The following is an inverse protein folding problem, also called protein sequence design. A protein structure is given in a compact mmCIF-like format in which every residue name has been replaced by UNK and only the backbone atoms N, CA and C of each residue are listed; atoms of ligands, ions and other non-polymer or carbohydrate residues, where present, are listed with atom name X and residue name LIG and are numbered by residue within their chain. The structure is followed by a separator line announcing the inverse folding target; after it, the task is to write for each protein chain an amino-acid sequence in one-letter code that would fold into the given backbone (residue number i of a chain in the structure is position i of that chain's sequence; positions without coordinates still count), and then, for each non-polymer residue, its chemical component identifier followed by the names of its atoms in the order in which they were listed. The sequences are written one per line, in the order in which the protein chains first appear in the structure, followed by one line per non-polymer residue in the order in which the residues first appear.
data_IF_469886551376
#
_entry.id   IF_469886551376
#
_cell.length_a   1.000
_cell.length_b   1.000
_cell.length_c   1.000
_cell.angle_alpha   90.00
_cell.angle_beta   90.00
_cell.angle_gamma   90.00
#
_symmetry.space_group_name_H-M   'P 1'
#
loop_
_entity.id
_entity.type
_entity.pdbx_description
1 polymer ?
#
# COMPACT_ATOMS: atom_id res chain seq x y z
N UNK A 1 -3.89 1.18 -19.02
CA UNK A 1 -3.71 -0.01 -18.54
C UNK A 1 -4.50 -0.49 -17.53
N UNK A 2 -5.05 -1.69 -17.65
CA UNK A 2 -6.34 -2.68 -16.69
C UNK A 2 -5.97 -2.63 -16.03
N UNK A 3 -7.28 -3.23 -14.70
CA UNK A 3 -6.67 -3.42 -13.11
C UNK A 3 -5.83 -5.05 -13.16
N UNK A 4 -5.73 -5.74 -13.94
CA UNK A 4 -5.20 -6.83 -13.55
C UNK A 4 -3.69 -6.42 -14.27
N UNK A 5 -3.49 -5.98 -14.95
CA UNK A 5 -1.95 -5.58 -15.80
C UNK A 5 -1.36 -4.79 -14.87
N UNK A 6 -1.75 -3.71 -13.99
CA UNK A 6 -1.49 -2.73 -13.17
C UNK A 6 -0.96 -3.68 -11.55
N UNK A 7 -2.02 -4.90 -11.47
CA UNK A 7 -1.52 -5.86 -10.05
C UNK A 7 -0.16 -6.77 -10.66
N UNK A 8 -0.08 -7.22 -11.84
CA UNK A 8 0.50 -7.94 -12.10
C UNK A 8 2.10 -7.14 -12.21
N UNK A 9 2.38 -6.05 -12.56
CA UNK A 9 3.17 -5.08 -12.65
C UNK A 9 4.04 -4.88 -11.41
N UNK A 10 3.21 -4.15 -10.42
CA UNK A 10 3.08 -4.13 -9.37
C UNK A 10 3.64 -5.03 -8.42
N UNK A 11 3.14 -6.48 -8.24
CA UNK A 11 3.60 -7.68 -8.13
C UNK A 11 4.68 -8.01 -8.50
N UNK A 12 4.98 -7.77 -9.51
CA UNK A 12 6.48 -8.10 -10.67
C UNK A 12 7.77 -7.54 -10.03
N UNK A 13 7.51 -6.29 -9.67
CA UNK A 13 8.67 -5.12 -9.04
C UNK A 13 8.80 -5.01 -7.56
N UNK A 14 7.79 -5.41 -7.26
CA UNK A 14 8.18 -6.25 -5.56
C UNK A 14 8.93 -7.89 -5.68
N UNK A 15 8.52 -8.40 -6.35
CA UNK A 15 9.18 -9.73 -6.57
C UNK A 15 11.07 -9.35 -7.03
N UNK A 16 11.07 -8.35 -7.75
CA UNK A 16 12.30 -8.05 -8.70
C UNK A 16 12.91 -7.27 -7.91
N UNK A 17 12.58 -6.91 -7.08
CA UNK A 17 13.54 -5.69 -5.67
C UNK A 17 13.73 -6.90 -4.29
N UNK A 18 12.84 -7.66 -4.17
CA UNK A 18 13.29 -8.78 -2.79
C UNK A 18 14.21 -9.18 -3.44
N UNK A 19 14.46 -9.98 -4.71
CA UNK A 19 15.27 -10.64 -5.30
C UNK A 19 15.11 -12.33 -5.01
N UNK A 20 16.29 -12.65 -5.42
CA UNK A 20 16.11 -14.49 -5.72
C UNK A 20 16.23 -15.41 -4.01
N UNK A 21 17.01 -16.51 -4.20
CA UNK A 21 17.29 -17.24 -3.06
C UNK A 21 18.06 -16.09 -1.64
N UNK A 22 17.89 -16.32 -0.49
CA UNK A 22 18.91 -15.67 0.66
C UNK A 22 18.75 -17.13 1.87
N UNK A 23 19.48 -17.60 2.42
CA UNK A 23 19.72 -17.99 3.87
C UNK A 23 21.23 -17.56 4.32
N UNK A 24 20.53 -16.73 5.27
CA UNK A 24 22.02 -15.84 6.16
C UNK A 24 21.57 -17.32 7.52
N UNK A 25 22.78 -17.16 8.23
CA UNK A 25 23.00 -17.90 9.49
C UNK A 25 22.48 -17.18 10.47
N UNK A 26 22.53 -15.96 10.40
CA UNK A 26 21.84 -14.99 11.68
C UNK A 26 20.66 -14.69 11.78
N UNK A 27 19.81 -14.96 10.60
CA UNK A 27 18.11 -14.79 10.20
C UNK A 27 17.18 -15.73 10.68
N UNK A 28 16.73 -15.35 11.82
CA UNK A 28 15.66 -15.93 12.38
C UNK A 28 14.62 -16.79 11.52
N UNK A 29 14.23 -16.14 10.55
CA UNK A 29 13.16 -16.07 9.37
C UNK A 29 13.42 -17.55 8.56
N UNK A 30 14.74 -18.22 8.98
CA UNK A 30 15.23 -19.44 7.70
C UNK A 30 15.37 -19.03 6.00
N UNK A 31 15.48 -19.74 5.18
CA UNK A 31 15.63 -19.36 3.86
C UNK A 31 14.23 -18.73 3.26
N UNK A 32 14.74 -17.51 2.52
CA UNK A 32 13.47 -16.49 1.50
C UNK A 32 14.19 -17.14 0.43
N UNK A 33 13.00 -16.60 -0.63
CA UNK A 33 13.17 -16.22 -1.98
C UNK A 33 12.05 -15.63 -2.55
N UNK A 34 12.23 -14.90 -3.45
CA UNK A 34 11.37 -13.72 -4.02
C UNK A 34 10.61 -13.07 -2.43
N UNK A 35 11.45 -13.02 -1.56
CA UNK A 35 10.72 -11.90 -0.44
C UNK A 35 9.81 -13.24 0.75
N UNK A 36 9.81 -14.17 -0.15
CA UNK A 36 9.09 -15.25 0.70
C UNK A 36 9.71 -16.10 1.58
N UNK A 37 9.06 -16.41 3.10
CA UNK A 37 10.29 -17.01 3.73
C UNK A 37 9.38 -18.49 3.71
N UNK A 38 9.84 -19.47 4.33
CA UNK A 38 10.08 -20.66 4.24
C UNK A 38 8.91 -21.18 4.81
N UNK A 39 7.96 -20.44 5.78
CA UNK A 39 7.29 -20.43 6.30
C UNK A 39 5.91 -20.08 5.73
N UNK A 40 5.97 -19.26 5.14
CA UNK A 40 5.02 -18.37 4.42
C UNK A 40 5.01 -19.37 3.05
N UNK A 41 5.48 -19.93 2.37
CA UNK A 41 5.71 -21.10 1.37
C UNK A 41 5.07 -22.22 1.56
N UNK A 42 5.50 -22.69 3.00
CA UNK A 42 4.78 -23.95 3.54
C UNK A 42 2.80 -23.26 3.86
N UNK A 43 2.91 -22.64 4.16
CA UNK A 43 1.28 -22.52 4.52
C UNK A 43 0.67 -21.91 3.41
N UNK A 44 1.31 -21.57 2.34
CA UNK A 44 0.36 -22.13 0.78
C UNK A 44 0.79 -22.85 0.17
N UNK A 45 0.87 -23.88 0.98
CA UNK A 45 1.02 -25.66 0.39
C UNK A 45 2.31 -25.96 -0.78
N UNK A 46 3.47 -24.78 -0.45
CA UNK A 46 4.75 -25.35 -1.01
C UNK A 46 5.78 -26.24 -0.43
N UNK A 47 5.97 -27.28 -0.96
CA UNK A 47 6.59 -28.38 0.02
C UNK A 47 8.39 -28.18 -0.62
N UNK A 48 8.72 -27.97 -1.79
CA UNK A 48 10.19 -28.37 -2.48
C UNK A 48 10.87 -27.18 -1.36
N UNK A 49 12.18 -27.47 -2.58
CA UNK A 49 13.46 -26.47 -1.77
C UNK A 49 12.92 -25.07 -2.34
N UNK A 50 13.44 -24.03 -1.31
CA UNK A 50 13.10 -22.76 -1.53
C UNK A 50 13.91 -21.98 -2.50
N UNK A 51 15.14 -22.57 -3.22
CA UNK A 51 15.87 -22.45 -4.36
C UNK A 51 14.96 -21.95 -5.52
N UNK A 52 14.71 -23.25 -5.46
CA UNK A 52 13.32 -23.72 -6.63
C UNK A 52 11.75 -23.27 -6.34
N UNK A 53 11.62 -22.38 -5.64
CA UNK A 53 10.47 -21.73 -5.47
C UNK A 53 9.58 -21.29 -6.60
N UNK A 54 8.60 -21.52 -7.51
CA UNK A 54 8.16 -20.99 -8.67
C UNK A 54 7.49 -19.59 -8.70
N UNK A 55 8.18 -18.91 -9.28
CA UNK A 55 7.67 -17.06 -9.39
C UNK A 55 6.62 -16.34 -9.56
N UNK A 56 5.44 -17.98 -10.27
CA UNK A 56 4.38 -17.91 -10.51
C UNK A 56 3.45 -17.87 -8.90
N UNK A 57 4.16 -18.94 -7.53
CA UNK A 57 3.18 -19.35 -6.73
C UNK A 57 3.89 -18.19 -5.67
N UNK A 58 4.83 -17.25 -6.02
CA UNK A 58 5.12 -15.90 -5.16
C UNK A 58 4.34 -14.85 -5.43
N UNK A 59 4.13 -14.90 -6.82
CA UNK A 59 2.94 -13.86 -7.52
C UNK A 59 1.47 -13.77 -6.66
N UNK A 60 0.95 -15.26 -6.50
CA UNK A 60 -0.08 -15.62 -5.74
C UNK A 60 0.27 -15.43 -4.67
N UNK A 61 0.90 -15.21 -4.21
CA UNK A 61 0.66 -15.24 -2.43
C UNK A 61 1.06 -13.96 -2.10
N UNK A 62 1.38 -12.87 -2.90
CA UNK A 62 1.81 -11.10 -2.98
C UNK A 62 0.58 -10.83 -3.03
N UNK A 63 -0.45 -11.66 -4.01
CA UNK A 63 -1.99 -11.17 -4.59
C UNK A 63 -2.47 -11.16 -3.49
N UNK A 64 -3.01 -12.58 -2.49
CA UNK A 64 -3.66 -12.82 -1.85
C UNK A 64 -3.32 -12.15 -0.71
N UNK A 65 -1.92 -11.73 0.08
CA UNK A 65 -1.85 -11.34 1.28
C UNK A 65 -1.69 -9.51 0.93
N UNK A 66 -1.51 -8.98 -0.22
CA UNK A 66 -1.43 -7.63 -0.23
C UNK A 66 -2.37 -7.16 -0.73
N UNK A 67 -2.61 -7.67 -2.13
CA UNK A 67 -3.74 -6.95 -2.89
C UNK A 67 -4.94 -7.70 -2.75
N UNK A 68 -5.49 -8.60 -2.51
CA UNK A 68 -7.09 -9.29 -2.11
C UNK A 68 -7.34 -8.70 -0.29
N UNK A 69 -6.55 -8.97 0.26
CA UNK A 69 -6.48 -8.49 1.89
C UNK A 69 -6.77 -7.25 1.90
N UNK A 70 -6.86 -6.08 1.18
CA UNK A 70 -6.63 -4.81 0.67
C UNK A 70 -8.18 -4.56 -0.11
N UNK A 71 -8.89 -5.47 -0.86
CA UNK A 71 -9.64 -5.26 -1.52
C UNK A 71 -9.52 -4.38 -3.10
N UNK A 72 -8.05 -4.35 -3.72
CA UNK A 72 -7.55 -3.30 -4.27
C UNK A 72 -8.17 -3.25 -5.67
N UNK A 73 -8.36 -4.66 -6.23
CA UNK A 73 -9.63 -4.57 -7.12
C UNK A 73 -10.70 -3.48 -7.14
N UNK A 74 -11.20 -3.49 -6.11
CA UNK A 74 -12.40 -2.31 -6.12
C UNK A 74 -12.09 -0.93 -5.79
N UNK A 75 -10.66 -1.24 -5.43
CA UNK A 75 -10.56 0.73 -4.87
C UNK A 75 -9.62 0.78 -6.33
N UNK A 76 -9.15 -0.32 -7.31
CA UNK A 76 -8.19 0.44 -8.28
C UNK A 76 -9.57 1.10 -9.44
N UNK A 77 -10.56 0.46 -9.21
CA UNK A 77 -11.68 0.56 -10.44
C UNK A 77 -12.15 2.32 -10.00
N UNK A 78 -12.13 2.25 -8.41
CA UNK A 78 -12.01 4.15 -8.41
C UNK A 78 -10.96 4.86 -8.94
N UNK A 79 -9.84 4.67 -7.91
CA UNK A 79 -8.73 5.18 -8.42
C UNK A 79 -7.05 4.68 -8.17
N UNK A 80 -6.51 4.48 -9.02
CA UNK A 80 -5.47 3.40 -9.39
C UNK A 80 -4.79 4.22 -8.27
N UNK A 81 -4.26 5.26 -8.32
CA UNK A 81 -3.00 5.81 -7.51
C UNK A 81 -3.07 5.45 -5.94
N UNK A 82 -4.56 5.52 -5.84
CA UNK A 82 -4.57 4.88 -4.15
C UNK A 82 -4.20 3.73 -3.86
N UNK A 83 -5.04 2.91 -5.09
CA UNK A 83 -4.51 1.26 -4.99
C UNK A 83 -2.77 0.86 -5.11
N UNK A 84 -2.27 1.59 -5.91
CA UNK A 84 -0.69 1.74 -5.77
C UNK A 84 0.10 2.27 -4.54
N UNK A 85 -0.38 3.42 -3.81
CA UNK A 85 -0.24 3.71 -2.88
C UNK A 85 -0.93 2.25 -1.07
N UNK A 86 -2.05 1.95 -1.42
CA UNK A 86 -2.04 1.17 -0.43
C UNK A 86 -1.16 -0.58 -0.74
N UNK A 87 -1.17 -0.91 -1.80
CA UNK A 87 -0.48 -1.89 -1.91
C UNK A 87 1.15 -1.62 -1.44
N UNK A 88 1.77 -0.81 -2.30
CA UNK A 88 3.02 -0.26 -1.29
C UNK A 88 3.00 -0.40 0.07
N UNK A 89 2.14 0.26 0.77
CA UNK A 89 1.97 0.03 1.63
C UNK A 89 1.89 -1.04 2.78
N UNK A 90 1.20 -1.54 2.28
CA UNK A 90 0.95 -3.06 2.58
C UNK A 90 1.93 -3.84 2.43
N UNK A 91 2.78 -3.88 1.25
CA UNK A 91 4.18 -4.77 1.80
C UNK A 91 5.31 -4.17 2.14
N UNK A 92 5.21 -3.11 2.68
CA UNK A 92 6.40 -2.49 3.79
C UNK A 92 5.95 -2.62 5.14
N UNK A 93 4.70 -2.43 5.31
CA UNK A 93 4.35 -2.28 6.66
C UNK A 93 3.09 -2.78 7.04
N UNK A 94 2.65 -3.89 6.47
CA UNK A 94 1.20 -5.00 6.47
C UNK A 94 0.17 -4.70 6.12
N UNK A 95 -0.64 -4.98 5.29
CA UNK A 95 -2.07 -4.85 4.83
C UNK A 95 -2.89 -4.23 5.89
N UNK A 96 -2.75 -4.54 7.29
CA UNK A 96 -3.48 -3.87 8.25
C UNK A 96 -3.07 -2.28 8.89
N UNK A 97 -1.71 -2.16 8.45
CA UNK A 97 -1.41 -0.65 8.58
C UNK A 97 -2.29 -0.09 7.53
N UNK A 98 -1.92 -0.41 6.04
CA UNK A 98 -2.04 0.29 5.10
C UNK A 98 -3.86 1.03 5.19
N UNK A 99 -4.18 -0.66 5.60
CA UNK A 99 -5.98 -0.28 5.85
C UNK A 99 -6.15 0.90 6.61
N UNK A 100 -5.43 0.91 8.00
CA UNK A 100 -6.09 1.85 9.40
C UNK A 100 -5.63 3.20 8.50
N UNK A 101 -4.60 3.61 8.01
CA UNK A 101 -4.42 4.81 7.51
C UNK A 101 -5.40 5.41 6.42
N UNK A 102 -5.89 4.21 5.33
CA UNK A 102 -6.51 4.65 4.51
C UNK A 102 -8.18 5.29 5.54
N UNK A 103 -8.50 4.32 6.63
CA UNK A 103 -9.81 4.92 7.34
C UNK A 103 -9.50 5.62 8.41
N UNK A 104 -8.64 6.13 8.86
CA UNK A 104 -8.36 7.41 9.27
C UNK A 104 -8.47 8.39 8.38
N UNK A 105 -7.83 8.18 7.07
CA UNK A 105 -8.07 9.65 6.21
C UNK A 105 -9.59 9.65 6.30
N UNK A 106 -10.12 8.86 5.53
CA UNK A 106 -11.41 8.80 5.00
C UNK A 106 -12.29 9.59 6.82
N UNK A 107 -12.37 9.18 7.48
CA UNK A 107 -12.69 9.74 8.86
C UNK A 107 -12.34 11.14 9.05
N UNK A 108 -11.23 11.81 8.63
CA UNK A 108 -10.60 12.70 8.66
C UNK A 108 -11.32 13.89 7.50
N UNK A 109 -11.92 13.66 6.42
CA UNK A 109 -12.18 13.85 5.23
C UNK A 109 -13.61 14.20 4.72
N UNK A 110 -14.28 13.68 5.96
CA UNK A 110 -16.10 13.48 6.14
C UNK A 110 -16.66 14.76 6.57
N UNK A 111 -15.84 15.72 6.73
CA UNK A 111 -16.72 17.12 6.81
C UNK A 111 -17.43 16.90 8.39
N UNK A 112 -16.83 16.19 9.40
CA UNK A 112 -17.77 15.91 11.03
C UNK A 112 -18.42 15.28 10.37
N UNK A 113 -18.48 14.21 9.69
CA UNK A 113 -19.77 13.30 9.69
C UNK A 113 -20.67 13.80 8.25
N UNK A 114 -20.72 14.97 8.21
CA UNK A 114 -21.31 15.58 6.97
C UNK A 114 -21.80 14.63 5.70
N UNK A 115 -20.78 14.49 5.40
CA UNK A 115 -20.69 13.68 4.52
C UNK A 115 -20.71 11.96 3.75
N UNK A 116 -19.92 10.98 5.38
CA UNK A 116 -20.81 10.11 5.88
C UNK A 116 -20.15 10.06 6.91
N UNK A 117 -20.62 8.89 7.76
CA UNK A 117 -20.08 8.53 9.32
C UNK A 117 -18.92 8.02 9.14
N UNK A 118 -18.24 8.41 10.21
CA UNK A 118 -17.21 7.89 10.83
C UNK A 118 -16.86 6.38 10.60
N UNK A 119 -15.96 5.78 10.40
CA UNK A 119 -16.35 4.43 10.17
C UNK A 119 -14.98 3.52 11.47
N UNK A 120 -14.91 2.45 11.91
CA UNK A 120 -14.60 2.18 12.65
C UNK A 120 -12.78 1.69 12.17
N UNK A 121 -11.73 2.14 12.56
CA UNK A 121 -9.95 1.96 12.59
C UNK A 121 -9.92 0.82 12.93
N UNK A 122 -10.16 -0.45 12.22
CA UNK A 122 -10.01 -1.96 12.94
C UNK A 122 -8.67 -2.19 11.76
N UNK A 123 -8.41 -1.61 10.75
CA UNK A 123 -7.05 -2.36 9.58
C UNK A 123 -7.62 -3.22 8.77
N UNK A 124 -8.91 -3.59 8.65
CA UNK A 124 -9.82 -4.27 7.67
C UNK A 124 -10.43 -3.47 6.98
N UNK A 125 -10.03 -3.75 5.44
CA UNK A 125 -10.79 -3.21 4.11
C UNK A 125 -12.26 -4.15 4.12
N UNK A 126 -13.47 -3.90 4.77
CA UNK A 126 -14.49 -4.37 4.42
C UNK A 126 -15.42 -3.61 3.67
N UNK A 127 -16.50 -3.58 3.84
CA UNK A 127 -17.55 -3.07 3.12
C UNK A 127 -18.72 -1.88 3.59
N UNK A 128 -17.85 -1.67 5.06
CA UNK A 128 -17.87 0.26 5.32
C UNK A 128 -16.99 1.12 5.22
N UNK A 129 -15.47 0.46 4.98
CA UNK A 129 -14.53 1.30 3.96
C UNK A 129 -14.58 1.82 2.74
N UNK A 130 -15.44 0.50 1.91
CA UNK A 130 -15.32 0.75 0.17
C UNK A 130 -16.60 1.80 0.21
N UNK A 131 -17.55 1.30 1.14
CA UNK A 131 -18.32 1.99 1.02
C UNK A 131 -18.68 3.79 1.42
N UNK A 132 -17.17 4.09 2.77
CA UNK A 132 -17.73 5.04 2.86
C UNK A 132 -16.61 6.00 1.71
N UNK A 133 -15.29 5.08 0.97
CA UNK A 133 -14.68 5.71 0.23
C UNK A 133 -15.58 5.63 -1.04
N UNK A 134 -16.42 5.24 -1.44
CA UNK A 134 -17.53 5.40 -2.83
C UNK A 134 -18.08 6.58 -2.64
N UNK A 135 -18.96 6.94 -1.24
CA UNK A 135 -19.52 8.32 -1.02
C UNK A 135 -18.23 9.58 -0.75
N UNK A 136 -16.60 9.24 -0.76
CA UNK A 136 -15.93 9.83 -0.62
C UNK A 136 -15.82 10.77 -2.51
N UNK A 137 -15.60 9.70 -2.80
CA UNK A 137 -15.51 9.68 -4.44
C UNK A 137 -16.96 10.55 -5.43
N UNK A 138 -17.77 10.08 -4.35
CA UNK A 138 -19.33 10.26 -5.71
C UNK A 138 -19.33 12.10 -4.91
N UNK A 139 -18.57 12.50 -3.63
CA UNK A 139 -18.98 14.07 -3.27
C UNK A 139 -17.51 14.75 -3.80
N UNK A 140 -16.23 14.02 -3.52
CA UNK A 140 -15.46 14.94 -3.88
C UNK A 140 -14.45 14.93 -5.51
N UNK A 141 -14.96 13.75 -6.15
CA UNK A 141 -14.52 13.52 -7.09
C UNK A 141 -12.79 13.20 -7.35
N UNK A 142 -12.55 13.21 -8.19
CA UNK A 142 -11.39 12.67 -9.22
C UNK A 142 -10.27 13.26 -7.67
N UNK A 143 -10.45 14.95 -7.79
CA UNK A 143 -9.47 15.86 -6.82
C UNK A 143 -9.47 15.12 -5.23
N UNK A 144 -10.89 14.72 -5.06
CA UNK A 144 -10.65 14.05 -3.52
C UNK A 144 -10.14 12.76 -3.49
N UNK A 145 -10.34 11.82 -4.73
CA UNK A 145 -8.75 10.62 -4.45
C UNK A 145 -8.17 10.44 -4.55
N UNK A 146 -7.62 11.99 -5.45
CA UNK A 146 -5.71 12.27 -5.93
C UNK A 146 -5.56 13.16 -3.82
N UNK A 147 -6.10 14.01 -3.05
CA UNK A 147 -5.99 14.03 -2.67
C UNK A 147 -5.65 12.87 -1.21
N UNK A 148 -6.58 12.13 -1.06
CA UNK A 148 -6.77 10.93 -0.09
C UNK A 148 -5.52 9.71 -0.31
N UNK A 149 -5.43 9.39 -1.98
CA UNK A 149 -3.93 8.94 -2.10
C UNK A 149 -2.24 9.42 -1.60
N UNK A 150 -2.54 10.66 -1.67
CA UNK A 150 -1.53 11.67 -1.23
C UNK A 150 -1.32 11.55 0.16
N UNK A 151 -2.54 11.93 0.76
CA UNK A 151 -2.38 12.08 2.11
C UNK A 151 -2.14 10.56 3.08
N UNK A 152 -2.72 9.74 2.98
CA UNK A 152 -2.57 8.41 3.12
C UNK A 152 -0.76 8.38 2.58
N UNK A 153 -0.08 8.60 1.46
CA UNK A 153 1.41 8.25 1.43
C UNK A 153 1.89 9.20 1.85
N UNK A 154 1.53 10.23 2.56
CA UNK A 154 2.31 11.28 3.76
C UNK A 154 2.37 10.50 4.94
N UNK A 155 1.00 10.02 5.32
CA UNK A 155 0.98 9.54 6.52
C UNK A 155 2.09 8.22 6.70
N UNK A 156 2.57 7.97 5.84
CA UNK A 156 3.61 6.73 5.61
C UNK A 156 5.06 7.31 6.20
N UNK A 157 5.61 8.35 5.83
CA UNK A 157 6.61 9.64 6.94
C UNK A 157 6.61 9.33 7.85
N UNK A 158 5.45 10.01 8.29
CA UNK A 158 4.92 10.03 9.69
C UNK A 158 5.64 8.55 10.65
N UNK A 159 4.90 7.58 10.24
CA UNK A 159 4.86 6.45 10.29
C UNK A 159 6.39 5.72 10.53
N UNK A 160 7.29 5.84 9.13
CA UNK A 160 8.72 5.59 9.46
C UNK A 160 9.18 6.56 10.00
N UNK A 161 9.32 7.56 10.28
CA UNK A 161 9.99 8.29 11.36
C UNK A 161 9.90 8.06 12.63
N UNK A 162 8.61 7.58 13.39
CA UNK A 162 7.98 7.34 14.93
C UNK A 162 8.30 5.89 14.76
N UNK A 163 8.52 5.01 13.80
CA UNK A 163 9.53 4.01 13.98
C UNK A 163 11.21 4.57 14.44
N UNK A 164 11.55 4.90 13.75
CA UNK A 164 12.88 5.34 14.02
C UNK A 164 13.17 6.21 15.40
N UNK A 165 12.10 6.93 15.58
CA UNK A 165 11.68 7.91 17.26
C UNK A 165 12.29 6.51 17.81
N UNK A 166 11.58 5.41 18.46
CA UNK A 166 11.30 4.88 18.70
C UNK A 166 12.65 3.60 19.04
N UNK A 167 13.18 3.82 18.03
CA UNK A 167 14.36 2.76 18.41
C UNK A 167 15.79 3.05 17.22
N UNK A 168 17.03 3.58 17.81
CA UNK A 168 17.75 4.13 16.96
C UNK A 168 18.08 2.95 16.02
N UNK A 169 18.22 1.59 16.11
CA UNK A 169 18.41 0.91 14.98
C UNK A 169 17.93 0.91 13.98
N UNK A 170 16.24 1.62 13.77
CA UNK A 170 15.55 1.78 13.22
C UNK A 170 16.16 3.12 12.17
N UNK A 171 16.95 3.83 12.78
CA UNK A 171 17.57 5.22 11.90
C UNK A 171 17.84 4.22 10.95
N UNK A 172 18.75 3.12 10.45
CA UNK A 172 19.65 3.05 9.78
C UNK A 172 19.20 2.43 8.08
N UNK A 173 17.53 2.77 8.54
CA UNK A 173 16.89 1.84 7.50
C UNK A 173 16.07 3.23 6.90
N UNK A 174 15.58 4.60 7.82
CA UNK A 174 15.04 5.38 7.76
C UNK A 174 14.71 6.21 6.18
N UNK A 175 16.48 6.50 6.03
CA UNK A 175 16.32 7.17 4.76
C UNK A 175 15.45 6.22 3.47
N UNK A 176 16.08 4.80 3.39
CA UNK A 176 15.38 3.99 2.44
C UNK A 176 13.82 4.04 2.42
N UNK A 177 13.47 3.78 3.38
CA UNK A 177 11.68 4.20 3.92
C UNK A 177 11.12 5.61 3.06
N UNK A 178 12.17 6.59 3.19
CA UNK A 178 11.54 7.64 2.65
C UNK A 178 11.51 8.07 1.61
N UNK A 179 12.82 7.44 1.41
CA UNK A 179 13.08 7.77 -0.38
C UNK A 179 12.10 6.63 -1.38
N UNK A 180 11.43 5.97 -0.92
CA UNK A 180 10.26 4.91 -1.65
C UNK A 180 9.27 5.84 -1.36
N UNK A 181 9.07 6.49 -0.22
CA UNK A 181 7.79 6.75 -0.08
C UNK A 181 7.31 8.41 -1.47
N UNK A 182 9.22 9.12 -1.37
CA UNK A 182 8.92 10.27 -2.39
C UNK A 182 8.85 10.01 -4.48
N UNK A 183 9.53 8.52 -4.15
CA UNK A 183 9.48 8.02 -5.58
C UNK A 183 8.23 7.83 -6.19
N UNK A 184 7.32 6.92 -5.04
CA UNK A 184 5.97 7.11 -5.37
C UNK A 184 5.15 8.24 -5.49
N UNK A 185 5.35 9.51 -4.64
CA UNK A 185 4.72 10.23 -4.88
C UNK A 185 5.22 11.19 -6.38
N UNK A 186 6.76 11.44 -6.53
CA UNK A 186 6.60 11.43 -7.84
C UNK A 186 6.07 10.85 -8.74
N UNK A 187 6.16 9.58 -8.64
CA UNK A 187 5.57 9.03 -10.47
C UNK A 187 3.88 9.19 -9.96
N UNK A 188 3.72 8.88 -9.08
CA UNK A 188 1.81 9.33 -9.17
C UNK A 188 1.66 11.15 -9.94
N UNK A 189 2.44 12.11 -9.24
CA UNK A 189 2.29 13.45 -9.51
C UNK A 189 2.62 13.59 -11.16
N UNK A 190 3.95 12.99 -11.76
CA UNK A 190 4.21 13.05 -13.15
C UNK A 190 2.69 12.09 -13.58
N UNK A 191 2.33 11.51 -13.33
CA UNK A 191 0.99 10.70 -14.30
C UNK A 191 0.03 11.74 -14.14
N UNK A 192 -0.43 12.00 -12.90
CA UNK A 192 -1.50 13.28 -12.88
C UNK A 192 -0.62 14.50 -11.97
N UNK A 193 -0.69 16.13 -12.71
CA UNK A 193 -0.67 16.99 -12.03
C UNK A 193 -1.65 17.37 -11.06
N UNK A 194 -1.18 17.93 -10.47
CA UNK A 194 -2.03 18.97 -9.41
C UNK A 194 -3.51 19.32 -10.08
N UNK A 195 -4.64 18.67 -9.64
CA UNK A 195 -5.81 19.52 -9.90
C UNK A 195 -6.15 21.17 -10.63
N UNK A 196 -6.69 21.60 -11.15
CA UNK A 196 -6.53 22.88 -11.78
C UNK A 196 -7.16 24.01 -10.85
N UNK A 197 -8.10 23.37 -10.73
CA UNK A 197 -9.12 23.98 -9.37
C UNK A 197 -8.63 24.39 -8.01
N UNK A 198 -7.55 23.37 -7.61
CA UNK A 198 -6.56 23.55 -6.48
C UNK A 198 -5.69 25.21 -6.90
N UNK A 199 -5.45 25.04 -7.73
CA UNK A 199 -4.69 26.35 -8.40
C UNK A 199 -5.35 27.56 -8.38
N UNK A 200 -6.14 27.59 -9.10
CA UNK A 200 -7.13 28.74 -9.44
C UNK A 200 -7.66 29.17 -7.67
N UNK A 201 -8.03 28.38 -6.62
CA UNK A 201 -8.74 28.51 -5.32
C UNK A 201 -7.80 29.44 -4.60
N UNK A 202 -6.10 28.85 -4.62
CA UNK A 202 -5.10 29.66 -4.31
C UNK A 202 -4.82 30.78 -4.75
N UNK A 203 -5.17 30.95 -5.45
CA UNK A 203 -4.58 32.40 -6.68
C UNK A 203 -5.68 33.42 -6.11
N UNK A 204 -6.91 33.29 -5.77
CA UNK A 204 -8.55 34.62 -5.38
C UNK A 204 -8.13 34.78 -4.07
#
# INVERSE_FOLDING_TARGET
MDIEELKRRLIAEVIDREGGYVNHPADRGGPTCWGITLQVARDNGYQGDMRALPRPLAAKIYANRYWHSLKLDDIAAMNRDLAMVLFDFGVNSGPGRAAEYLQIQLNVLNNRGRHYADIKVDGAVGEHTLTALRKHANIRGESGLFLLAHTVNAERIVFCRRLAERSESQEAFTYGWFRRVVELLSHVLHQRPVPREWIDEVAA
#
